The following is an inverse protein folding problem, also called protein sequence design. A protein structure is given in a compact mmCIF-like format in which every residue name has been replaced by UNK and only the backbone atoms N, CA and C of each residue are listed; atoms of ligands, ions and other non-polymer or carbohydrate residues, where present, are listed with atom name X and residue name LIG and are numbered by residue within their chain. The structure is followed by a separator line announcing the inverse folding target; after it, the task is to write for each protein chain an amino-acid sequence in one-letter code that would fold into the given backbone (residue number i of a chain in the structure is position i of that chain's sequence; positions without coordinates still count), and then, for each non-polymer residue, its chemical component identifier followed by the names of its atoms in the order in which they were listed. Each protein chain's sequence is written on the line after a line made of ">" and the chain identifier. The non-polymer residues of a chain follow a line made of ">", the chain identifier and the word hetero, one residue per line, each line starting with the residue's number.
data_IF_962050227167
#
_entry.id   IF_962050227167
#
_cell.length_a   1.000
_cell.length_b   1.000
_cell.length_c   1.000
_cell.angle_alpha   90.00
_cell.angle_beta   90.00
_cell.angle_gamma   90.00
#
_symmetry.space_group_name_H-M   'P 1'
#
loop_
_entity.id
_entity.type
_entity.pdbx_description
1 polymer ?
#
# COMPACT_ATOMS: atom_id res chain seq x y z
N UNK A 1 8.26 -28.44 2.16
CA UNK A 1 9.87 -27.48 2.12
C UNK A 1 9.11 -26.04 1.77
N UNK A 2 9.02 -25.44 2.85
CA UNK A 2 8.55 -23.73 2.60
C UNK A 2 9.99 -23.14 1.58
N UNK A 3 9.04 -22.54 0.26
CA UNK A 3 10.34 -21.83 -0.29
C UNK A 3 10.81 -20.30 0.29
N UNK A 4 9.86 -20.05 1.36
CA UNK A 4 10.42 -18.55 2.18
C UNK A 4 10.45 -18.79 3.99
N UNK A 5 11.86 -17.86 4.11
CA UNK A 5 11.64 -17.80 5.66
C UNK A 5 10.88 -17.46 5.92
N UNK A 6 9.64 -17.75 7.02
CA UNK A 6 8.77 -16.55 7.60
C UNK A 6 9.38 -15.94 8.35
N UNK A 7 10.45 -15.95 9.22
CA UNK A 7 11.14 -14.29 9.84
C UNK A 7 11.47 -13.65 8.93
N UNK A 8 11.41 -13.21 7.88
CA UNK A 8 11.99 -12.06 6.65
C UNK A 8 10.84 -11.48 6.57
N UNK A 9 9.29 -11.92 7.00
CA UNK A 9 8.01 -11.76 6.36
C UNK A 9 7.11 -10.74 7.25
N UNK A 10 6.41 -9.27 7.09
CA UNK A 10 6.08 -8.40 7.77
C UNK A 10 4.36 -8.16 7.48
N UNK A 11 3.34 -9.05 8.07
CA UNK A 11 2.10 -8.41 7.63
C UNK A 11 1.71 -7.15 8.16
N UNK A 12 1.20 -6.20 7.22
CA UNK A 12 1.17 -4.94 8.26
C UNK A 12 -0.42 -4.57 7.81
N UNK A 13 -1.14 -4.00 8.72
CA UNK A 13 -2.22 -3.47 8.56
C UNK A 13 -2.66 -1.99 8.89
N UNK A 14 -3.26 -0.90 7.94
CA UNK A 14 -3.04 0.24 8.38
C UNK A 14 -4.91 0.35 8.01
N UNK A 15 -4.86 1.27 9.96
CA UNK A 15 -6.02 1.62 10.30
C UNK A 15 -6.21 3.22 10.56
N UNK A 16 -7.03 4.12 10.35
CA UNK A 16 -7.30 5.09 10.12
C UNK A 16 -8.49 5.75 10.29
N UNK A 17 -9.10 6.85 11.11
CA UNK A 17 -10.50 7.47 10.52
C UNK A 17 -10.26 7.99 9.09
N UNK A 18 -11.10 8.37 8.70
CA UNK A 18 -11.37 8.97 7.47
C UNK A 18 -10.68 9.85 7.33
N UNK A 19 -10.16 10.46 6.23
CA UNK A 19 -9.67 11.76 5.82
C UNK A 19 -8.21 11.88 6.58
N UNK A 20 -7.87 11.14 7.29
CA UNK A 20 -6.50 10.99 7.97
C UNK A 20 -4.80 10.62 7.25
N UNK A 21 -5.43 10.43 5.94
CA UNK A 21 -4.29 10.72 4.98
C UNK A 21 -3.50 8.84 4.52
N UNK A 22 -4.80 8.29 5.13
CA UNK A 22 -4.39 6.46 5.06
C UNK A 22 -3.44 6.24 4.12
N UNK A 23 -4.33 6.42 2.73
CA UNK A 23 -3.70 6.28 1.17
C UNK A 23 -2.68 6.74 1.02
N UNK A 24 -2.42 8.08 0.84
CA UNK A 24 -1.35 8.71 1.24
C UNK A 24 0.53 8.44 1.95
N UNK A 25 0.05 7.62 3.21
CA UNK A 25 0.98 6.93 3.80
C UNK A 25 1.51 5.73 2.75
N UNK A 26 -0.21 4.87 2.65
CA UNK A 26 0.52 3.27 1.70
C UNK A 26 1.09 3.95 0.63
N UNK A 27 0.60 5.16 0.06
CA UNK A 27 1.40 5.37 -1.53
C UNK A 27 3.16 5.55 -0.99
N UNK A 28 3.72 6.43 0.05
CA UNK A 28 4.78 6.36 0.34
C UNK A 28 5.33 5.22 0.89
N UNK A 29 4.67 4.29 1.17
CA UNK A 29 5.31 3.17 1.53
C UNK A 29 5.76 2.44 0.43
N UNK A 30 4.45 2.07 -0.34
CA UNK A 30 5.23 1.77 -1.81
C UNK A 30 6.49 2.25 -2.73
N UNK A 31 5.90 3.65 -2.66
CA UNK A 31 7.48 4.30 -3.04
C UNK A 31 8.48 3.85 -2.79
N UNK A 32 8.97 4.16 -1.43
CA UNK A 32 9.97 3.84 -0.93
C UNK A 32 10.57 2.53 -0.88
N UNK A 33 9.55 1.19 -1.06
CA UNK A 33 9.75 0.05 -1.12
C UNK A 33 9.97 -0.68 -2.51
N UNK A 34 10.20 0.54 -3.31
CA UNK A 34 9.89 0.11 -4.63
C UNK A 34 8.98 -0.89 -5.05
N UNK A 35 8.03 -0.53 -4.42
CA UNK A 35 6.89 -2.27 -5.04
C UNK A 35 6.25 -1.91 -6.18
N UNK A 36 5.77 -0.90 -6.66
CA UNK A 36 5.30 -0.23 -7.88
C UNK A 36 6.15 0.52 -8.76
N UNK A 37 6.64 0.32 -10.16
CA UNK A 37 7.41 1.28 -10.59
C UNK A 37 6.50 2.56 -10.88
N UNK A 38 7.53 3.74 -10.60
CA UNK A 38 7.12 5.07 -10.51
C UNK A 38 6.14 5.40 -11.87
N UNK A 39 6.15 4.51 -13.08
CA UNK A 39 5.47 5.14 -14.10
C UNK A 39 3.93 3.88 -14.07
N UNK A 40 3.69 3.41 -13.06
CA UNK A 40 2.44 3.45 -12.86
C UNK A 40 1.76 3.12 -11.23
N UNK A 41 2.51 3.90 -10.73
CA UNK A 41 1.86 4.76 -9.13
C UNK A 41 1.09 5.97 -9.76
N UNK A 42 0.23 5.93 -9.08
CA UNK A 42 -0.61 7.18 -9.32
C UNK A 42 -1.68 7.24 -8.01
N UNK A 43 -2.09 8.16 -7.47
CA UNK A 43 -2.70 8.89 -6.29
C UNK A 43 -3.50 8.03 -5.84
N UNK A 44 -3.59 7.39 -4.43
CA UNK A 44 -4.05 6.49 -3.92
C UNK A 44 -4.19 5.32 -4.65
N UNK A 45 -3.01 4.68 -4.75
CA UNK A 45 -3.01 3.55 -5.72
C UNK A 45 -3.69 2.17 -5.15
N UNK A 46 -4.31 1.68 -3.88
CA UNK A 46 -4.66 0.93 -3.37
C UNK A 46 -6.17 1.18 -3.45
N UNK A 47 -6.73 2.31 -4.41
CA UNK A 47 -8.36 2.52 -4.33
C UNK A 47 -8.80 2.37 -5.57
N UNK A 48 -9.13 0.93 -6.00
CA UNK A 48 -9.39 0.22 -7.33
C UNK A 48 -11.18 0.48 -7.30
N UNK A 49 -11.61 0.02 -6.58
CA UNK A 49 -13.27 0.83 -6.68
C UNK A 49 -13.98 2.12 -6.97
N UNK A 50 -14.81 2.07 -7.61
CA UNK A 50 -15.39 3.45 -7.79
C UNK A 50 -15.37 4.48 -7.04
N UNK A 51 -15.95 3.62 -6.05
CA UNK A 51 -16.99 3.91 -4.48
C UNK A 51 -15.81 4.50 -4.04
N UNK A 52 -14.68 3.88 -4.24
CA UNK A 52 -13.08 4.07 -3.18
C UNK A 52 -12.77 6.20 -3.41
N UNK A 53 -13.05 6.36 -4.48
CA UNK A 53 -12.45 7.73 -5.69
C UNK A 53 -13.31 8.59 -5.42
N UNK A 54 -14.34 9.00 -4.59
CA UNK A 54 -15.57 9.93 -4.39
C UNK A 54 -14.78 11.13 -3.39
#
# INVERSE_FOLDING_TARGET
>A
MFLYNPSLIRNVCIIAHIDHGKTTLIDRILEITKTVDSKKMREQYLDMMDIERE
#
